data_IF_917301431321
#
_entry.id   IF_917301431321
#
_cell.length_a   1.000
_cell.length_b   1.000
_cell.length_c   1.000
_cell.angle_alpha   90.00
_cell.angle_beta   90.00
_cell.angle_gamma   90.00
#
_symmetry.space_group_name_H-M   'P 1'
#
loop_
_entity.id
_entity.type
_entity.pdbx_description
1 polymer ?
#
# COMPACT_ATOMS: atom_id res chain seq x y z
N UNK A 1 -39.19 1.46 -13.70
CA UNK A 1 -38.00 1.08 -14.31
C UNK A 1 -37.34 -0.38 -13.35
N UNK A 2 -36.89 -1.18 -14.19
CA UNK A 2 -36.43 -2.28 -13.16
C UNK A 2 -34.54 -1.82 -12.80
N UNK A 3 -34.46 -1.53 -11.71
CA UNK A 3 -33.26 -1.10 -11.30
C UNK A 3 -32.23 -2.74 -11.44
N UNK A 4 -31.34 -3.00 -12.70
CA UNK A 4 -30.33 -3.72 -12.64
C UNK A 4 -29.44 -3.35 -11.59
N UNK A 5 -29.33 -4.04 -10.57
CA UNK A 5 -28.36 -3.71 -9.57
C UNK A 5 -26.98 -4.73 -10.20
N UNK A 6 -26.41 -4.02 -11.10
CA UNK A 6 -25.19 -5.02 -11.23
C UNK A 6 -25.00 -5.55 -10.52
N UNK A 7 -24.55 -6.90 -9.90
CA UNK A 7 -24.03 -7.13 -8.84
C UNK A 7 -22.88 -7.88 -9.63
N UNK A 8 -21.45 -6.89 -9.78
CA UNK A 8 -20.36 -6.85 -10.21
C UNK A 8 -19.68 -7.52 -9.58
N UNK A 9 -19.63 -8.97 -9.68
CA UNK A 9 -18.18 -9.80 -8.06
C UNK A 9 -16.83 -9.70 -8.82
N UNK A 10 -16.11 -8.88 -7.78
CA UNK A 10 -14.86 -9.20 -8.10
C UNK A 10 -14.06 -10.50 -8.36
N UNK A 11 -14.07 -11.13 -9.53
CA UNK A 11 -13.78 -12.30 -9.87
C UNK A 11 -12.80 -12.75 -9.60
N UNK A 12 -11.34 -12.24 -9.45
CA UNK A 12 -9.93 -12.28 -9.04
C UNK A 12 -9.20 -11.33 -9.23
N UNK A 13 -8.41 -11.66 -7.69
CA UNK A 13 -7.43 -10.51 -7.75
C UNK A 13 -6.04 -10.36 -8.77
N UNK A 14 -5.86 -8.94 -9.66
CA UNK A 14 -4.60 -8.74 -10.03
C UNK A 14 -3.40 -8.84 -9.27
N UNK A 15 -2.67 -9.96 -9.97
CA UNK A 15 -1.36 -10.15 -8.53
C UNK A 15 -0.11 -9.56 -9.33
N UNK A 16 -0.06 -7.94 -9.45
CA UNK A 16 0.74 -7.08 -9.46
C UNK A 16 0.94 -5.92 -8.73
N UNK A 17 1.74 -4.82 -8.62
CA UNK A 17 2.02 -3.82 -7.75
C UNK A 17 2.77 -3.02 -7.66
N UNK A 18 2.97 -2.06 -7.43
CA UNK A 18 3.97 -0.99 -7.22
C UNK A 18 4.06 -0.35 -5.90
N UNK A 19 5.59 -0.27 -5.66
CA UNK A 19 5.30 0.50 -4.28
C UNK A 19 6.83 1.48 -4.62
N UNK A 20 6.53 2.76 -3.94
CA UNK A 20 7.02 3.75 -4.24
C UNK A 20 7.65 4.38 -2.57
N UNK A 21 8.89 4.31 -2.37
CA UNK A 21 9.39 4.51 -1.15
C UNK A 21 9.21 6.30 -1.39
N UNK A 22 8.53 6.92 0.04
CA UNK A 22 8.66 8.10 0.41
C UNK A 22 9.87 8.14 1.44
N UNK A 23 10.62 9.45 0.88
CA UNK A 23 11.51 9.78 1.87
C UNK A 23 12.35 11.41 1.68
N UNK A 24 12.69 11.89 2.44
CA UNK A 24 12.56 13.43 2.54
C UNK A 24 11.99 14.09 1.23
N UNK A 25 11.01 13.98 1.15
CA UNK A 25 10.34 14.80 0.50
C UNK A 25 10.12 14.39 -1.28
N UNK A 26 10.66 13.24 -0.87
CA UNK A 26 10.77 12.93 -2.84
C UNK A 26 10.13 11.47 -3.05
N UNK A 27 9.20 11.00 -4.11
CA UNK A 27 8.84 9.46 -4.07
C UNK A 27 9.49 8.87 -4.98
N UNK A 28 10.15 7.68 -5.11
CA UNK A 28 11.17 7.34 -5.75
C UNK A 28 10.40 5.58 -5.99
N UNK A 29 10.24 5.12 -6.96
CA UNK A 29 9.79 4.14 -7.36
C UNK A 29 10.86 2.59 -7.13
N UNK A 30 10.01 1.97 -5.81
CA UNK A 30 11.48 1.09 -5.52
C UNK A 30 10.82 -0.31 -5.97
N UNK A 31 10.18 -0.97 -5.84
CA UNK A 31 9.94 -2.24 -6.31
C UNK A 31 8.63 -2.54 -6.90
N UNK A 32 8.55 -3.12 -8.32
CA UNK A 32 7.58 -3.25 -9.07
C UNK A 32 7.23 -4.75 -9.13
N UNK A 33 6.39 -5.38 -9.05
CA UNK A 33 5.59 -6.95 -9.23
C UNK A 33 5.18 -7.13 -10.04
N UNK A 34 5.40 -8.26 -11.00
CA UNK A 34 4.19 -8.48 -12.06
C UNK A 34 3.78 -10.04 -11.78
N UNK A 35 4.13 -10.45 -11.06
CA UNK A 35 3.80 -11.82 -10.73
C UNK A 35 3.69 -11.79 -8.95
N UNK A 36 2.61 -11.43 -8.05
CA UNK A 36 2.88 -11.29 -6.78
C UNK A 36 1.64 -12.75 -6.88
N UNK A 37 2.28 -13.85 -5.29
CA UNK A 37 1.60 -14.85 -5.07
C UNK A 37 0.13 -14.47 -4.95
N UNK A 38 -0.23 -13.29 -4.22
CA UNK A 38 -1.47 -12.39 -4.24
C UNK A 38 -0.88 -10.96 -3.76
N UNK A 39 -2.36 -10.08 -4.34
CA UNK A 39 -2.31 -8.77 -3.73
C UNK A 39 -3.65 -8.69 -3.24
N UNK A 40 -3.70 -8.41 -1.48
CA UNK A 40 -4.65 -8.34 -1.20
C UNK A 40 -5.07 -6.77 -0.10
N UNK A 41 -6.11 -6.39 -0.34
CA UNK A 41 -6.74 -4.61 0.40
C UNK A 41 -7.46 -5.07 1.36
N UNK A 42 -8.01 -4.39 2.52
CA UNK A 42 -9.07 -4.53 3.35
C UNK A 42 -9.00 -2.83 3.75
N UNK A 43 -9.66 -2.33 3.57
CA UNK A 43 -10.82 -1.13 4.24
C UNK A 43 -11.07 -1.03 5.73
N UNK A 44 -10.63 -0.50 6.36
CA UNK A 44 -10.84 -1.00 8.04
C UNK A 44 -12.28 -0.17 8.22
N UNK A 45 -13.43 -0.39 9.09
CA UNK A 45 -14.44 0.28 9.20
C UNK A 45 -14.12 1.52 10.17
N UNK A 46 -14.73 2.99 10.06
CA UNK A 46 -14.55 3.82 10.70
C UNK A 46 -14.80 3.30 12.39
N UNK A 47 -13.66 3.28 13.19
CA UNK A 47 -13.52 2.93 14.38
C UNK A 47 -13.34 1.57 14.52
N UNK A 48 -13.17 0.75 13.73
CA UNK A 48 -12.15 -0.76 13.93
C UNK A 48 -10.81 -0.48 14.95
N UNK A 49 -9.85 0.87 15.30
CA UNK A 49 -9.26 1.17 16.35
C UNK A 49 -9.19 0.57 17.75
N UNK A 50 -8.71 -0.89 17.47
CA UNK A 50 -8.41 -1.10 19.17
C UNK A 50 -7.23 0.23 19.20
N UNK A 51 -7.10 1.39 19.93
CA UNK A 51 -6.43 2.26 20.04
C UNK A 51 -5.95 1.86 21.35
N UNK A 52 -5.20 1.37 22.13
CA UNK A 52 -5.22 1.74 23.70
C UNK A 52 -5.01 3.02 23.67
N UNK A 53 -6.25 3.65 24.87
CA UNK A 53 -6.19 4.86 24.87
C UNK A 53 -5.21 5.47 26.45
N UNK A 54 -4.28 5.04 26.13
CA UNK A 54 -3.45 5.72 27.15
C UNK A 54 -3.43 7.13 26.97
N UNK A 55 -3.74 7.92 27.84
CA UNK A 55 -3.41 9.15 27.88
C UNK A 55 -2.38 9.80 28.79
N UNK A 56 -1.58 10.58 28.19
CA UNK A 56 -0.79 11.77 29.36
C UNK A 56 -2.16 12.84 29.79
N UNK A 57 -2.10 12.86 30.82
CA UNK A 57 -3.08 13.90 31.78
C UNK A 57 -1.59 14.81 32.37
N UNK A 58 -2.23 16.27 31.86
CA UNK A 58 -1.47 17.05 32.69
C UNK A 58 -1.81 17.58 33.71
N UNK A 59 -2.29 17.91 34.98
CA UNK A 59 -2.88 19.13 35.63
C UNK A 59 -2.21 20.55 35.77
N UNK A 60 -2.91 21.09 35.08
CA UNK A 60 -2.81 22.75 35.47
C UNK A 60 -3.21 23.04 36.64
N UNK A 61 -2.40 24.40 37.07
CA UNK A 61 -2.37 25.09 38.42
C UNK A 61 -3.57 25.28 39.03
N UNK A 62 -4.67 25.36 37.78
CA UNK A 62 -6.25 25.53 37.73
C UNK A 62 -7.00 24.50 38.17
N UNK A 63 -6.40 23.28 38.27
CA UNK A 63 -7.01 22.04 38.34
C UNK A 63 -7.65 21.56 37.07
N UNK A 64 -7.25 22.32 36.31
CA UNK A 64 -7.69 21.50 34.85
C UNK A 64 -6.69 20.67 33.93
N UNK A 65 -7.41 19.19 33.98
CA UNK A 65 -6.65 18.31 32.93
C UNK A 65 -6.66 18.50 31.57
N UNK A 66 -5.49 18.81 31.31
CA UNK A 66 -4.83 18.28 29.71
C UNK A 66 -4.51 17.18 29.18
N UNK A 67 -5.26 16.54 28.80
CA UNK A 67 -5.27 15.34 27.74
C UNK A 67 -4.67 15.15 26.87
N UNK A 68 -3.26 14.15 26.42
CA UNK A 68 -2.44 13.91 25.03
C UNK A 68 -2.56 12.84 25.32
N UNK A 69 -3.11 12.35 23.78
CA UNK A 69 -2.88 10.53 23.59
C UNK A 69 -1.23 10.15 23.85
N UNK A 70 -1.50 8.86 24.52
CA UNK A 70 0.45 8.72 24.71
C UNK A 70 0.92 8.17 23.33
N UNK A 71 2.03 8.44 22.68
CA UNK A 71 2.54 7.83 21.52
C UNK A 71 3.98 7.79 22.07
N UNK A 72 4.24 6.34 22.29
CA UNK A 72 5.39 5.90 22.62
C UNK A 72 6.09 5.75 21.23
N UNK A 73 7.32 6.47 20.78
CA UNK A 73 7.87 6.46 20.16
C UNK A 73 9.40 5.41 20.43
N UNK A 74 9.43 4.22 19.32
CA UNK A 74 10.65 3.43 19.74
C UNK A 74 11.99 4.09 18.41
N UNK A 75 13.02 4.41 18.99
CA UNK A 75 13.75 5.14 18.62
C UNK A 75 15.07 3.90 17.96
N UNK A 76 15.47 3.70 16.60
CA UNK A 76 16.77 3.11 16.84
C UNK A 76 17.69 3.13 17.20
N UNK A 77 18.65 2.24 18.04
CA UNK A 77 19.73 2.31 19.07
C UNK A 77 21.26 2.77 18.37
N UNK A 78 21.11 2.46 17.01
CA UNK A 78 22.51 2.98 16.10
C UNK A 78 22.27 4.42 16.02
N UNK A 79 21.32 4.42 15.26
CA UNK A 79 20.71 5.86 14.71
C UNK A 79 19.88 7.09 15.03
N UNK A 80 19.24 6.83 16.02
CA UNK A 80 18.22 7.79 16.60
C UNK A 80 16.88 7.60 15.65
N UNK A 81 16.93 6.88 14.39
CA UNK A 81 15.70 6.95 13.77
C UNK A 81 14.71 6.65 14.30
N UNK A 82 12.91 7.48 13.89
CA UNK A 82 12.03 6.72 14.67
C UNK A 82 11.81 5.49 13.80
N UNK A 83 11.57 3.88 14.69
CA UNK A 83 11.76 2.69 14.08
C UNK A 83 10.18 2.13 14.78
N UNK A 84 9.12 3.00 15.25
CA UNK A 84 7.65 3.02 15.83
C UNK A 84 6.77 2.15 14.52
N UNK A 85 6.41 0.63 14.91
CA UNK A 85 5.70 0.17 13.92
C UNK A 85 4.91 1.36 14.08
N UNK A 86 3.82 1.32 12.91
CA UNK A 86 2.96 1.64 11.98
C UNK A 86 1.71 1.70 12.94
N UNK A 87 1.37 0.49 13.90
CA UNK A 87 -0.02 0.55 14.53
C UNK A 87 0.07 1.29 15.91
N UNK A 88 1.25 1.46 16.18
CA UNK A 88 1.98 2.23 17.38
C UNK A 88 1.92 3.82 17.51
N UNK A 89 2.01 4.03 16.03
CA UNK A 89 2.42 5.87 15.72
C UNK A 89 1.22 6.76 15.39
N UNK A 90 1.16 8.20 16.15
CA UNK A 90 0.62 8.67 16.18
C UNK A 90 0.22 9.28 14.80
N UNK A 91 1.07 9.13 13.24
CA UNK A 91 0.34 9.10 12.04
C UNK A 91 -0.94 7.75 11.06
N UNK A 92 -0.11 6.83 12.29
CA UNK A 92 -1.43 5.46 11.63
C UNK A 92 -2.93 5.78 11.93
N UNK A 93 -3.49 5.76 11.00
CA UNK A 93 -4.93 6.08 9.95
C UNK A 93 -5.55 5.27 10.40
N UNK A 94 -5.39 3.32 10.51
CA UNK A 94 -6.11 2.68 10.50
C UNK A 94 -7.30 2.69 9.65
N UNK A 95 -7.20 2.79 8.38
CA UNK A 95 -8.27 3.32 7.20
C UNK A 95 -8.12 2.02 6.78
N UNK A 96 -6.93 1.84 6.57
CA UNK A 96 -6.66 0.30 5.86
C UNK A 96 -5.50 -0.43 5.70
N UNK A 97 -5.42 -1.81 5.43
CA UNK A 97 -4.53 -2.46 4.89
C UNK A 97 -4.28 -3.10 3.79
N UNK A 98 -2.80 -2.87 3.19
CA UNK A 98 -2.65 -3.92 1.63
C UNK A 98 -1.98 -4.40 2.58
N UNK A 99 -2.28 -5.80 1.67
CA UNK A 99 -0.79 -7.05 1.88
C UNK A 99 -0.35 -7.60 0.82
N UNK A 100 0.64 -7.83 0.59
CA UNK A 100 1.46 -8.09 -0.88
C UNK A 100 2.23 -9.42 -0.25
N UNK A 101 1.70 -10.74 -0.96
CA UNK A 101 2.49 -12.07 -0.87
C UNK A 101 3.85 -12.24 -2.03
N UNK A 102 4.72 -12.16 -1.84
CA UNK A 102 5.62 -12.41 -2.70
C UNK A 102 6.24 -13.66 -2.67
N UNK A 103 6.63 -14.82 -4.18
CA UNK A 103 7.35 -16.08 -3.99
C UNK A 103 8.78 -15.63 -4.90
N UNK A 104 8.99 -14.44 -5.69
CA UNK A 104 9.76 -13.76 -6.45
C UNK A 104 10.32 -12.43 -5.82
N UNK A 105 11.57 -11.97 -6.62
CA UNK A 105 12.26 -10.74 -6.55
C UNK A 105 11.05 -9.90 -7.31
N UNK A 106 11.13 -8.58 -6.93
CA UNK A 106 10.56 -7.72 -7.43
C UNK A 106 11.91 -6.96 -9.24
N UNK A 107 10.70 -6.83 -9.90
CA UNK A 107 11.68 -6.65 -11.27
C UNK A 107 13.04 -6.16 -11.47
N UNK A 108 12.80 -5.05 -10.27
CA UNK A 108 14.45 -4.49 -10.21
C UNK A 108 15.78 -4.98 -9.61
N UNK A 109 14.64 -6.29 -9.17
CA UNK A 109 16.13 -7.06 -7.83
C UNK A 109 16.72 -7.63 -8.68
N UNK A 110 18.07 -7.95 -8.74
CA UNK A 110 19.29 -9.07 -9.78
C UNK A 110 18.64 -10.25 -9.08
N UNK A 111 18.57 -10.48 -8.01
CA UNK A 111 18.35 -11.62 -6.93
C UNK A 111 17.04 -11.84 -5.88
N UNK A 112 16.46 -12.67 -5.37
CA UNK A 112 15.82 -12.73 -3.96
C UNK A 112 16.60 -12.51 -3.17
N UNK A 113 17.63 -12.81 -2.57
CA UNK A 113 18.89 -11.60 -2.09
C UNK A 113 18.64 -10.67 -2.13
N UNK A 114 19.50 -10.16 -2.92
CA UNK A 114 18.83 -8.53 -3.08
C UNK A 114 18.07 -7.68 -2.71
N UNK A 115 16.55 -8.52 -2.99
CA UNK A 115 15.47 -8.00 -2.98
C UNK A 115 15.23 -8.29 -1.09
N UNK A 116 15.31 -9.31 -0.63
CA UNK A 116 15.10 -9.56 1.15
C UNK A 116 16.04 -8.32 1.80
N UNK A 117 17.66 -8.45 1.13
CA UNK A 117 18.32 -6.86 1.60
C UNK A 117 17.68 -5.15 1.54
N UNK A 118 16.97 -5.34 0.24
CA UNK A 118 16.47 -4.00 -0.03
C UNK A 118 15.06 -4.07 0.76
N UNK A 119 14.35 -5.27 1.09
CA UNK A 119 13.18 -4.59 2.24
C UNK A 119 13.77 -4.53 3.82
N UNK A 120 14.88 -5.05 4.02
CA UNK A 120 15.83 -4.98 5.23
C UNK A 120 15.92 -3.02 5.44
N UNK A 121 16.78 -3.14 4.48
CA UNK A 121 17.23 -1.85 4.59
C UNK A 121 16.17 -0.53 4.42
N UNK A 122 14.89 -1.02 3.80
CA UNK A 122 14.18 0.12 4.20
C UNK A 122 12.60 -0.42 4.86
N UNK A 123 12.54 -1.34 5.81
CA UNK A 123 11.36 -1.60 6.51
C UNK A 123 10.83 -0.98 7.43
N UNK A 124 11.57 0.61 8.13
CA UNK A 124 11.11 1.80 8.69
C UNK A 124 10.53 2.62 7.73
N UNK A 125 10.36 2.69 6.17
CA UNK A 125 10.10 3.62 5.17
C UNK A 125 8.39 3.90 5.35
N UNK A 126 8.07 5.04 5.00
CA UNK A 126 7.17 5.19 4.59
C UNK A 126 6.90 4.69 2.70
N UNK A 127 5.81 4.30 2.31
CA UNK A 127 5.42 4.06 1.39
C UNK A 127 4.87 4.25 0.22
N UNK A 128 4.31 4.54 -1.09
CA UNK A 128 3.33 4.46 -1.65
C UNK A 128 2.87 3.30 -2.36
N UNK A 129 1.80 2.48 -2.20
CA UNK A 129 1.77 1.56 -2.21
C UNK A 129 0.44 1.24 -3.08
N UNK A 130 0.88 0.71 -4.93
CA UNK A 130 -0.68 0.90 -5.40
C UNK A 130 -0.88 -0.60 -6.15
N UNK A 131 -1.91 -1.30 -5.86
CA UNK A 131 -2.33 -2.50 -6.50
C UNK A 131 -3.18 -2.56 -7.79
N UNK A 132 -3.43 -3.53 -8.29
CA UNK A 132 -4.26 -3.54 -9.81
C UNK A 132 -5.53 -4.07 -8.85
N UNK A 133 -7.16 -3.70 -8.75
CA UNK A 133 -7.77 -4.62 -8.55
C UNK A 133 -8.40 -5.25 -9.60
N UNK A 134 -9.38 -6.43 -9.58
CA UNK A 134 -9.39 -8.12 -9.91
C UNK A 134 -9.95 -7.07 -11.77
N UNK A 135 -10.24 -7.68 -12.67
CA UNK A 135 -10.54 -8.06 -13.97
C UNK A 135 -12.32 -8.66 -14.24
N UNK A 136 -12.68 -7.92 -14.53
CA UNK A 136 -13.82 -8.19 -14.91
C UNK A 136 -14.04 -9.67 -16.15
N UNK A 137 -15.51 -10.36 -16.00
CA UNK A 137 -15.81 -11.45 -16.80
C UNK A 137 -15.01 -11.27 -17.98
N UNK A 138 -15.44 -10.29 -18.85
CA UNK A 138 -15.51 -9.89 -19.95
C UNK A 138 -13.99 -9.15 -20.31
N UNK A 139 -13.16 -9.13 -19.52
CA UNK A 139 -11.52 -8.58 -19.48
C UNK A 139 -10.79 -10.40 -19.60
N UNK A 140 -11.81 -11.26 -19.25
CA UNK A 140 -11.11 -12.77 -18.81
C UNK A 140 -11.35 -13.18 -20.11
N UNK A 141 -12.16 -12.88 -21.16
CA UNK A 141 -12.94 -13.65 -22.28
C UNK A 141 -12.39 -13.44 -23.21
N UNK A 142 -12.39 -12.13 -23.16
CA UNK A 142 -11.56 -10.79 -24.55
C UNK A 142 -9.82 -11.09 -24.03
N UNK A 143 -9.13 -11.40 -24.73
CA UNK A 143 -7.74 -10.91 -24.51
C UNK A 143 -7.53 -9.73 -24.90
N UNK A 144 -8.05 -8.61 -25.81
CA UNK A 144 -7.38 -7.55 -25.86
C UNK A 144 -8.24 -6.56 -25.23
N UNK A 145 -8.98 -7.08 -23.95
CA UNK A 145 -10.02 -6.49 -23.19
C UNK A 145 -9.10 -6.75 -21.56
N UNK A 146 -8.13 -7.60 -21.28
CA UNK A 146 -7.66 -8.20 -20.24
C UNK A 146 -6.37 -7.26 -19.76
N UNK A 147 -7.39 -6.77 -18.26
CA UNK A 147 -6.62 -5.10 -17.74
C UNK A 147 -7.22 -5.33 -16.35
N UNK A 148 -6.55 -4.75 -15.77
CA UNK A 148 -7.83 -4.47 -14.52
C UNK A 148 -9.11 -3.41 -14.14
N UNK A 149 -9.91 -3.67 -13.58
CA UNK A 149 -11.00 -2.72 -13.55
C UNK A 149 -10.59 -1.65 -12.55
N UNK A 150 -9.56 -1.42 -12.12
CA UNK A 150 -9.32 -0.35 -11.51
C UNK A 150 -7.99 -0.50 -10.33
N UNK A 151 -7.37 0.59 -9.91
CA UNK A 151 -6.81 -0.13 -8.98
C UNK A 151 -6.87 0.81 -7.46
N UNK A 152 -5.97 0.88 -6.61
CA UNK A 152 -6.06 0.82 -5.34
C UNK A 152 -4.83 1.44 -4.85
N UNK A 153 -4.94 2.54 -4.26
CA UNK A 153 -3.60 3.00 -3.98
C UNK A 153 -3.43 3.33 -2.55
N UNK A 154 -2.54 3.53 -1.43
CA UNK A 154 -2.49 3.62 -0.02
C UNK A 154 -0.76 4.25 0.30
N UNK A 155 -0.83 5.26 1.09
CA UNK A 155 0.32 5.51 1.72
C UNK A 155 0.53 4.49 3.42
N UNK A 156 1.35 3.98 3.23
CA UNK A 156 1.82 2.86 4.44
C UNK A 156 2.73 2.86 4.75
N UNK A 157 3.22 2.44 5.87
CA UNK A 157 3.82 1.79 6.53
C UNK A 157 4.16 0.05 6.67
N UNK A 158 4.88 -0.63 6.71
CA UNK A 158 5.10 -2.04 6.94
C UNK A 158 4.60 -2.03 8.41
N UNK A 159 3.61 -3.17 8.90
CA UNK A 159 3.33 -3.37 10.29
C UNK A 159 3.47 -5.26 10.80
N UNK A 160 3.55 -5.84 10.06
CA UNK A 160 4.21 -6.85 10.45
C UNK A 160 5.38 -7.42 10.41
N UNK A 161 5.87 -8.43 11.44
CA UNK A 161 7.45 -8.57 11.58
C UNK A 161 8.01 -9.39 10.68
N UNK A 162 8.73 -8.77 9.71
CA UNK A 162 9.28 -9.47 8.61
C UNK A 162 10.87 -9.84 8.91
N UNK A 163 11.56 -9.37 10.04
CA UNK A 163 12.64 -10.11 10.57
C UNK A 163 12.20 -11.83 10.96
N UNK A 164 11.17 -12.20 11.62
CA UNK A 164 10.61 -13.44 12.43
C UNK A 164 10.59 -14.10 10.78
N UNK A 165 9.37 -13.59 10.43
CA UNK A 165 9.81 -14.21 8.93
C UNK A 165 10.85 -14.63 8.07
N UNK A 166 11.82 -13.60 7.58
CA UNK A 166 13.23 -13.92 7.42
C UNK A 166 14.14 -14.93 7.58
N UNK A 167 14.06 -15.01 9.21
CA UNK A 167 14.41 -15.65 9.98
C UNK A 167 14.33 -17.41 9.89
N UNK A 168 13.23 -17.56 9.49
CA UNK A 168 13.02 -18.90 9.13
C UNK A 168 12.35 -19.62 7.86
N UNK A 169 13.53 -18.56 6.93
CA UNK A 169 13.48 -19.33 5.40
C UNK A 169 12.48 -19.30 4.70
N UNK A 170 11.55 -18.48 4.51
CA UNK A 170 10.34 -18.59 4.19
C UNK A 170 10.62 -18.64 2.54
N UNK A 171 9.53 -19.56 2.21
CA UNK A 171 9.20 -19.93 0.97
C UNK A 171 8.46 -18.49 0.13
N UNK A 172 7.67 -17.70 0.98
CA UNK A 172 7.27 -16.20 0.49
C UNK A 172 7.23 -15.56 1.47
N UNK A 173 7.35 -14.41 0.49
CA UNK A 173 7.48 -12.81 1.95
C UNK A 173 6.02 -12.69 1.94
N UNK A 174 5.95 -11.98 2.78
CA UNK A 174 4.13 -11.64 3.37
C UNK A 174 4.98 -9.90 3.88
N UNK A 175 4.61 -9.22 2.91
CA UNK A 175 4.34 -7.50 3.43
C UNK A 175 3.37 -6.67 3.43
N UNK A 176 2.88 -6.74 5.05
CA UNK A 176 1.28 -6.14 4.88
C UNK A 176 1.53 -4.21 5.72
N UNK A 177 0.92 -3.78 4.69
CA UNK A 177 1.26 -2.56 4.93
C UNK A 177 0.01 -1.85 5.71
N UNK A 178 0.01 -0.87 6.66
CA UNK A 178 -0.82 -0.63 7.38
C UNK A 178 -1.10 1.15 6.74
N UNK A 179 -2.31 1.38 6.68
CA UNK A 179 -2.24 3.08 6.27
C UNK A 179 -1.78 4.05 7.29
N UNK A 180 -1.33 4.96 6.56
CA UNK A 180 -0.17 6.19 7.60
C UNK A 180 -0.12 7.30 6.73
N UNK A 181 -0.56 8.53 7.78
CA UNK A 181 -0.43 10.30 7.14
C UNK A 181 0.63 10.31 6.68
N UNK A 182 1.10 11.55 5.73
CA UNK A 182 2.25 11.61 5.70
C UNK A 182 1.86 13.06 5.46
N UNK A 183 3.13 13.98 6.01
CA UNK A 183 3.46 15.42 5.88
C UNK A 183 4.91 16.05 5.11
N UNK A 184 5.10 14.71 4.60
CA UNK A 184 6.81 14.62 3.94
C UNK A 184 6.86 15.41 2.59
N UNK A 185 5.72 14.92 1.95
CA UNK A 185 5.34 15.55 0.46
C UNK A 185 4.33 16.08 0.50
N UNK A 186 4.31 16.85 -0.92
CA UNK A 186 3.56 17.81 -1.16
C UNK A 186 1.93 16.87 -2.34
N UNK A 187 1.21 17.64 -2.77
CA UNK A 187 0.23 17.07 -3.93
C UNK A 187 0.79 16.64 -5.22
N UNK A 188 1.51 17.83 -5.12
CA UNK A 188 2.06 17.86 -7.25
C UNK A 188 3.19 16.84 -6.52
N UNK A 189 3.64 15.84 -6.22
CA UNK A 189 4.52 15.26 -6.25
C UNK A 189 3.69 13.59 -6.34
N UNK A 190 2.71 13.32 -5.80
CA UNK A 190 1.83 12.53 -6.28
C UNK A 190 1.06 12.55 -7.64
N UNK A 191 0.82 13.84 -8.17
CA UNK A 191 0.32 13.69 -9.52
C UNK A 191 0.79 13.77 -10.61
N UNK A 192 2.55 13.48 -10.55
CA UNK A 192 3.42 13.44 -11.58
C UNK A 192 3.04 12.72 -12.13
N UNK A 193 3.07 12.87 -13.89
CA UNK A 193 2.72 12.31 -14.76
C UNK A 193 3.74 10.84 -15.27
N UNK A 194 5.19 10.65 -14.80
CA UNK A 194 6.09 10.18 -14.60
C UNK A 194 6.27 8.95 -12.98
N UNK A 195 4.92 9.21 -12.01
CA UNK A 195 4.94 8.45 -10.81
C UNK A 195 5.08 7.09 -11.29
N UNK A 196 4.30 6.29 -12.27
CA UNK A 196 3.72 4.94 -12.19
C UNK A 196 4.84 4.67 -13.79
N UNK A 197 5.82 3.67 -13.43
CA UNK A 197 6.49 2.42 -14.46
C UNK A 197 5.83 1.66 -15.16
N UNK A 198 5.08 1.67 -16.46
CA UNK A 198 4.32 0.51 -16.67
C UNK A 198 5.06 -0.75 -16.91
N UNK A 199 4.05 -2.25 -16.34
CA UNK A 199 4.90 -2.97 -16.65
C UNK A 199 3.73 -4.33 -17.78
N UNK A 200 4.36 -5.11 -17.92
CA UNK A 200 3.98 -6.55 -18.56
C UNK A 200 3.64 -6.95 -17.12
N UNK A 201 2.11 -7.89 -17.39
CA UNK A 201 1.65 -8.74 -15.95
C UNK A 201 1.70 -9.93 -17.03
N UNK A 202 2.59 -10.84 -15.82
CA UNK A 202 2.08 -12.54 -15.98
C UNK A 202 1.40 -12.88 -15.65
N UNK A 203 0.75 -13.61 -16.52
CA UNK A 203 -0.90 -14.45 -16.46
C UNK A 203 -0.79 -15.79 -15.91
N UNK A 204 0.30 -16.13 -16.00
CA UNK A 204 1.34 -17.80 -16.11
C UNK A 204 0.19 -18.24 -17.17
N UNK A 205 1.05 -19.58 -17.97
CA UNK A 205 0.19 -20.67 -18.51
C UNK A 205 0.67 -20.16 -19.93
N UNK A 206 -0.42 -20.97 -20.94
CA UNK A 206 -1.12 -20.82 -22.23
C UNK A 206 -1.11 -19.20 -22.60
N UNK A 207 -1.74 -18.04 -21.72
CA UNK A 207 -1.91 -16.99 -22.04
C UNK A 207 -0.57 -15.88 -22.36
N UNK A 208 -1.07 -15.11 -23.27
CA UNK A 208 0.17 -14.44 -23.51
C UNK A 208 -0.04 -13.52 -22.51
N UNK A 209 0.79 -12.39 -21.77
CA UNK A 209 1.28 -11.57 -20.89
C UNK A 209 0.86 -10.47 -21.49
N UNK A 210 0.20 -9.56 -20.44
CA UNK A 210 -0.15 -8.20 -20.88
C UNK A 210 0.46 -6.98 -20.70
N UNK A 211 1.17 -6.83 -21.88
CA UNK A 211 2.02 -5.13 -21.42
C UNK A 211 1.39 -4.05 -21.13
N UNK A 212 1.90 -3.20 -20.79
CA UNK A 212 1.61 -1.43 -20.81
C UNK A 212 0.46 -1.76 -19.73
N UNK A 213 0.42 -2.36 -18.81
CA UNK A 213 -0.29 -1.97 -17.45
C UNK A 213 0.61 -0.91 -16.75
N UNK A 214 -0.27 -0.08 -16.43
CA UNK A 214 0.06 1.44 -15.91
C UNK A 214 -1.12 1.64 -15.10
N UNK A 215 -1.65 1.55 -13.46
CA UNK A 215 -2.40 2.96 -13.16
C UNK A 215 -2.33 4.59 -13.60
N UNK A 216 -3.61 4.83 -13.77
CA UNK A 216 -3.85 6.33 -13.90
C UNK A 216 -3.26 7.45 -13.18
N UNK A 217 -2.87 8.61 -13.77
CA UNK A 217 -2.55 9.32 -13.04
C UNK A 217 -3.24 9.66 -11.46
N UNK A 218 -2.55 10.08 -10.44
CA UNK A 218 -3.48 10.40 -8.97
C UNK A 218 -3.76 11.97 -9.63
N UNK A 219 -5.52 12.40 -9.01
CA UNK A 219 -5.26 13.58 -9.18
C UNK A 219 -5.35 14.28 -8.21
N UNK A 220 -5.59 15.40 -7.96
CA UNK A 220 -5.73 16.81 -6.81
C UNK A 220 -6.03 16.09 -5.48
N UNK A 221 -7.69 16.04 -5.70
CA UNK A 221 -8.49 15.08 -4.76
C UNK A 221 -8.40 13.99 -4.06
N UNK A 222 -7.63 13.08 -4.72
CA UNK A 222 -6.77 11.93 -4.35
C UNK A 222 -5.64 11.78 -3.67
N UNK A 223 -4.81 12.36 -4.05
CA UNK A 223 -3.47 13.28 -3.59
C UNK A 223 -3.55 13.44 -2.33
N UNK A 224 -5.10 14.24 -1.88
CA UNK A 224 -4.87 14.83 -0.32
C UNK A 224 -5.89 13.77 0.46
N UNK A 225 -6.15 13.05 -0.47
CA UNK A 225 -7.07 11.85 0.91
C UNK A 225 -5.87 10.56 1.05
N UNK A 226 -4.92 10.60 0.29
CA UNK A 226 -3.90 9.86 0.36
C UNK A 226 -3.14 10.73 1.34
N UNK A 227 -2.37 11.83 1.26
CA UNK A 227 -1.43 12.43 2.43
C UNK A 227 -2.35 12.76 3.26
N UNK A 228 -3.60 12.61 3.91
CA UNK A 228 -4.42 12.17 4.99
C UNK A 228 -4.79 10.71 5.68
N UNK A 229 -3.77 10.21 5.00
CA UNK A 229 -3.63 8.59 5.20
C UNK A 229 -4.57 7.45 5.12
N UNK A 230 -5.85 8.08 3.95
CA UNK A 230 -6.91 7.33 2.99
C UNK A 230 -6.47 6.31 2.21
N UNK A 231 -7.31 5.68 1.89
CA UNK A 231 -7.18 4.72 1.05
C UNK A 231 -7.68 5.24 -0.47
N UNK A 232 -7.27 5.03 -1.31
CA UNK A 232 -8.00 5.25 -2.57
C UNK A 232 -8.21 4.68 -3.78
N UNK A 233 -9.81 4.40 -3.90
CA UNK A 233 -10.15 3.13 -5.35
C UNK A 233 -10.51 4.30 -6.19
N UNK A 234 -9.53 4.08 -7.20
CA UNK A 234 -9.99 4.24 -8.94
C UNK A 234 -10.11 3.34 -9.51
N UNK A 235 -11.46 3.77 -9.78
CA UNK A 235 -12.06 2.57 -10.99
C UNK A 235 -11.66 3.28 -12.28
N UNK A 236 -11.27 1.76 -13.27
CA UNK A 236 -10.30 2.19 -14.78
C UNK A 236 -11.43 1.11 -15.72
N UNK A 237 -12.66 1.41 -15.58
CA UNK A 237 -13.46 1.22 -16.54
C UNK A 237 -14.99 1.99 -16.82
N UNK A 238 -15.31 2.53 -17.95
CA UNK A 238 -16.67 2.60 -18.29
C UNK A 238 -17.36 1.76 -18.71
N UNK A 239 -18.58 1.20 -17.68
CA UNK A 239 -19.81 0.45 -17.92
C UNK A 239 -20.62 0.86 -19.01
N UNK A 240 -20.89 0.80 -20.23
CA UNK A 240 -21.89 0.75 -21.15
C UNK A 240 -22.96 -0.13 -20.92
#
# INVERSE_FOLDING_TARGET
MPTSTDKKIILTGSPFAWVHKIDAGAITELWRFDNLQSSTYKILKPGSSTQSSENIDINRADGAIWRFPKTNLILSGEDESDITPAGSSSDATNKGEITLVTNEAAIESNSPTAFIKSVKDNLDSVFLITIGTGYSHKARTDSALRKPDGFIHMIGKINNDLEQQLNNSPTSLTMTFVSYKNSTIEETDLTSSSLFTAITWKLGGTGKDVDGIKPPNIISEDAQKLLAGEVVVVTNITYS
#
